data_IF_194655190424
#
_entry.id   IF_194655190424
#
_cell.length_a   1.000
_cell.length_b   1.000
_cell.length_c   1.000
_cell.angle_alpha   90.00
_cell.angle_beta   90.00
_cell.angle_gamma   90.00
#
_symmetry.space_group_name_H-M   'P 1'
#
loop_
_entity.id
_entity.type
_entity.pdbx_description
1 polymer ?
#
# COMPACT_ATOMS: atom_id res chain seq x y z
N UNK A 1 -4.28 11.45 -8.71
CA UNK A 1 -4.64 10.77 -7.63
C UNK A 1 -3.14 9.81 -7.56
N UNK A 2 -2.61 9.12 -6.03
CA UNK A 2 -1.97 8.15 -6.05
C UNK A 2 -2.59 6.49 -5.87
N UNK A 3 -3.00 6.91 -7.23
CA UNK A 3 -4.20 5.11 -7.35
C UNK A 3 -3.22 3.87 -7.77
N UNK A 4 -1.94 3.82 -7.50
CA UNK A 4 -0.88 3.13 -7.40
C UNK A 4 -0.65 2.40 -5.86
N UNK A 5 -0.37 1.31 -5.96
CA UNK A 5 0.08 0.52 -4.64
C UNK A 5 1.50 1.41 -3.66
N UNK A 6 2.08 2.24 -4.60
CA UNK A 6 3.68 2.92 -4.87
C UNK A 6 2.93 3.69 -4.09
N UNK A 7 1.81 4.86 -3.68
CA UNK A 7 2.02 5.68 -2.93
C UNK A 7 2.02 5.40 -1.56
N UNK A 8 1.70 4.27 -1.46
CA UNK A 8 1.75 3.60 0.17
C UNK A 8 3.43 4.02 0.67
N UNK A 9 3.80 3.12 -0.37
CA UNK A 9 5.59 3.08 0.04
C UNK A 9 6.21 4.92 0.40
N UNK A 10 5.77 5.43 -1.06
CA UNK A 10 5.94 7.49 -0.45
C UNK A 10 5.64 7.99 1.05
N UNK A 11 4.37 7.47 0.91
CA UNK A 11 3.67 8.01 1.98
C UNK A 11 4.56 7.83 3.18
N UNK A 12 4.93 6.43 3.54
CA UNK A 12 5.54 5.96 4.85
C UNK A 12 6.97 6.17 4.85
N UNK A 13 7.63 7.14 3.72
CA UNK A 13 8.85 7.91 3.94
C UNK A 13 9.83 6.18 3.95
N UNK A 14 9.87 5.41 2.81
CA UNK A 14 10.52 4.06 3.00
C UNK A 14 10.68 3.47 4.44
N UNK A 15 9.73 3.34 5.26
CA UNK A 15 10.33 3.01 6.79
C UNK A 15 10.25 1.79 6.67
N UNK A 16 11.38 0.86 6.89
CA UNK A 16 11.65 -0.58 6.85
C UNK A 16 10.62 -1.38 7.88
N UNK A 17 9.76 -0.99 8.79
CA UNK A 17 9.13 -2.39 9.61
C UNK A 17 7.50 -1.91 9.12
N UNK A 18 7.52 -0.74 8.25
CA UNK A 18 6.11 -0.12 8.03
C UNK A 18 5.97 -1.12 6.85
N UNK A 19 6.69 -0.64 5.90
CA UNK A 19 6.78 -1.35 4.11
C UNK A 19 6.61 -2.88 4.32
N UNK A 20 7.42 -3.38 5.51
CA UNK A 20 6.95 -5.25 5.46
C UNK A 20 5.28 -5.39 5.48
N UNK A 21 4.75 -4.80 7.04
CA UNK A 21 3.67 -4.63 6.69
C UNK A 21 2.88 -4.21 6.08
N UNK A 22 3.58 -3.51 4.89
CA UNK A 22 2.34 -2.68 3.97
C UNK A 22 2.15 -3.88 2.64
N UNK A 23 3.50 -4.49 2.56
CA UNK A 23 3.68 -5.48 1.63
C UNK A 23 3.23 -7.01 1.49
N UNK A 24 3.33 -7.06 3.33
CA UNK A 24 2.08 -8.31 3.69
C UNK A 24 0.97 -8.42 3.97
N UNK A 25 0.37 -7.14 4.29
CA UNK A 25 -1.06 -7.08 4.35
C UNK A 25 -1.88 -6.41 3.71
N UNK A 26 -1.52 -4.98 3.07
CA UNK A 26 -1.84 -3.95 2.05
C UNK A 26 -1.70 -4.26 0.92
N UNK A 27 -0.63 -5.18 -0.29
CA UNK A 27 -0.19 -5.00 -1.11
C UNK A 27 -1.42 -5.53 -1.88
N UNK A 28 -1.52 -5.20 -3.38
CA UNK A 28 -2.33 -5.56 -3.77
C UNK A 28 -1.75 -7.21 -4.58
N UNK A 29 -3.00 -8.10 -4.71
CA UNK A 29 -2.93 -9.47 -4.98
C UNK A 29 -1.79 -10.06 -5.68
N UNK A 30 -2.07 -9.59 -7.16
CA UNK A 30 -0.93 -10.05 -8.11
C UNK A 30 0.53 -9.76 -7.15
N UNK A 31 0.71 -8.67 -6.57
CA UNK A 31 2.00 -9.05 -5.68
C UNK A 31 2.35 -9.54 -4.92
N UNK A 32 1.49 -9.76 -4.00
CA UNK A 32 1.31 -11.57 -2.78
C UNK A 32 1.50 -12.78 -3.92
N UNK A 33 0.92 -12.69 -4.96
CA UNK A 33 1.07 -13.82 -5.58
C UNK A 33 3.00 -14.23 -6.00
N UNK A 34 3.19 -12.78 -6.53
CA UNK A 34 4.36 -12.75 -7.29
C UNK A 34 5.28 -12.63 -6.30
N UNK A 35 5.20 -12.56 -5.18
CA UNK A 35 6.35 -12.70 -3.66
C UNK A 35 6.17 -13.91 -3.34
N UNK A 36 5.19 -14.43 -3.16
CA UNK A 36 4.95 -16.17 -3.03
C UNK A 36 5.69 -16.67 -4.34
N UNK A 37 5.87 -16.66 -5.66
CA UNK A 37 6.42 -17.43 -6.63
C UNK A 37 7.94 -17.15 -6.23
N UNK A 38 8.34 -15.90 -6.48
CA UNK A 38 10.05 -15.55 -6.25
C UNK A 38 10.43 -15.91 -4.68
N UNK A 39 9.66 -16.41 -3.78
CA UNK A 39 9.66 -17.43 -2.32
C UNK A 39 10.23 -18.52 -2.63
N UNK A 40 8.91 -19.37 -3.80
CA UNK A 40 9.08 -21.00 -4.05
C UNK A 40 10.60 -21.09 -5.27
N UNK A 41 10.99 -20.02 -6.23
CA UNK A 41 12.13 -20.16 -6.94
C UNK A 41 13.03 -20.10 -6.06
N UNK A 42 13.33 -19.39 -5.13
CA UNK A 42 14.51 -19.49 -4.34
C UNK A 42 14.95 -18.02 -4.31
N UNK A 43 14.64 -17.21 -5.32
CA UNK A 43 15.22 -15.34 -5.49
C UNK A 43 15.17 -14.96 -4.40
N UNK A 44 13.93 -15.11 -3.27
CA UNK A 44 14.11 -14.26 -2.41
C UNK A 44 14.00 -15.12 -0.88
N UNK A 45 14.40 -15.50 0.25
CA UNK A 45 14.09 -16.07 1.32
C UNK A 45 12.55 -15.87 1.57
N UNK A 46 12.09 -14.23 2.29
CA UNK A 46 11.02 -13.94 2.73
C UNK A 46 10.91 -12.18 2.20
N UNK A 47 10.23 -11.46 2.81
CA UNK A 47 9.71 -10.10 2.10
C UNK A 47 10.46 -8.99 2.93
N UNK A 48 11.09 -9.50 3.85
CA UNK A 48 11.89 -8.79 4.61
C UNK A 48 13.16 -8.43 4.00
N UNK A 49 13.87 -9.48 3.28
CA UNK A 49 15.16 -9.30 2.29
C UNK A 49 15.34 -8.19 1.17
N UNK A 50 13.78 -8.17 0.91
CA UNK A 50 13.44 -7.13 0.29
C UNK A 50 13.82 -5.54 0.85
N UNK A 51 13.05 -5.95 1.81
CA UNK A 51 13.42 -3.92 2.12
C UNK A 51 14.96 -4.04 2.84
N UNK A 52 15.67 -4.80 3.49
CA UNK A 52 17.45 -5.18 3.42
C UNK A 52 18.14 -4.44 2.41
N UNK A 53 17.57 -5.11 0.81
CA UNK A 53 18.35 -4.91 -0.02
C UNK A 53 18.20 -3.04 -0.16
N UNK A 54 16.98 -3.19 -0.23
CA UNK A 54 16.71 -1.13 -0.31
C UNK A 54 17.80 -0.72 0.55
N UNK A 55 17.38 -0.66 1.97
CA UNK A 55 18.09 -0.16 2.95
C UNK A 55 19.85 0.07 2.85
N UNK A 56 20.48 -1.55 1.95
CA UNK A 56 21.81 -1.49 1.95
C UNK A 56 22.15 -0.99 0.39
N UNK A 57 21.53 -0.80 -0.27
CA UNK A 57 21.92 -0.55 -1.91
C UNK A 57 21.19 1.21 -1.84
N UNK A 58 21.26 1.79 -1.00
CA UNK A 58 20.37 2.51 -0.75
C UNK A 58 19.40 3.01 -1.88
N UNK A 59 18.69 2.45 -2.23
CA UNK A 59 17.45 2.18 -3.55
C UNK A 59 16.19 2.51 -2.99
N UNK A 60 15.12 2.67 -3.69
CA UNK A 60 14.04 3.31 -3.76
C UNK A 60 13.22 1.43 -3.84
N UNK A 61 12.43 0.78 -2.93
CA UNK A 61 11.41 -0.44 -2.80
C UNK A 61 11.15 -0.76 -3.91
N UNK A 62 10.37 0.53 -4.78
CA UNK A 62 10.24 0.69 -6.25
C UNK A 62 10.74 0.07 -7.09
N UNK A 63 12.01 0.51 -7.08
CA UNK A 63 13.15 -0.13 -8.15
C UNK A 63 13.38 -1.19 -7.39
N UNK A 64 13.25 -1.80 -6.53
CA UNK A 64 13.79 -3.31 -5.63
C UNK A 64 12.45 -4.29 -6.42
N UNK A 65 11.56 -3.63 -6.84
CA UNK A 65 10.26 -4.38 -7.13
C UNK A 65 10.11 -4.68 -8.93
N UNK A 66 10.65 -3.34 -9.48
CA UNK A 66 10.68 -3.08 -10.30
C UNK A 66 11.82 -4.46 -11.31
N UNK A 67 12.83 -4.43 -10.87
CA UNK A 67 14.22 -5.24 -10.73
C UNK A 67 13.68 -6.79 -10.80
N UNK A 68 12.72 -6.93 -9.73
CA UNK A 68 11.73 -8.23 -9.34
C UNK A 68 10.95 -8.51 -10.46
N UNK A 69 10.40 -7.60 -11.67
CA UNK A 69 9.56 -8.12 -12.25
C UNK A 69 8.42 -7.65 -11.71
N UNK A 70 8.36 -7.22 -10.83
CA UNK A 70 7.03 -6.84 -9.98
C UNK A 70 6.33 -5.36 -10.67
N UNK A 71 5.87 -5.36 -11.21
CA UNK A 71 4.83 -4.09 -12.19
C UNK A 71 4.28 -3.59 -11.15
N UNK A 72 4.30 -2.10 -10.94
CA UNK A 72 3.26 -1.27 -10.44
C UNK A 72 2.00 -1.30 -11.61
N UNK A 73 1.20 -2.02 -11.56
CA UNK A 73 -0.35 -2.14 -12.35
C UNK A 73 -1.12 -1.18 -11.80
N UNK A 74 -1.50 0.03 -12.38
CA UNK A 74 -1.86 1.26 -12.27
C UNK A 74 -3.36 0.63 -12.96
N UNK A 75 -3.91 0.33 -12.29
CA UNK A 75 -6.17 0.31 -12.36
C UNK A 75 -6.65 1.40 -12.79
N UNK A 76 -6.80 1.81 -14.10
CA UNK A 76 -7.59 3.25 -14.60
C UNK A 76 -9.51 2.79 -13.82
N UNK A 77 -9.24 1.87 -13.78
CA UNK A 77 -11.30 1.75 -13.76
C UNK A 77 -11.58 0.64 -12.53
N UNK A 78 -12.38 0.55 -12.11
CA UNK A 78 -12.96 -1.12 -11.29
C UNK A 78 -12.95 -0.90 -9.95
N UNK A 79 -13.13 -2.00 -9.22
CA UNK A 79 -13.04 -2.02 -7.61
C UNK A 79 -11.55 -2.14 -7.77
N UNK A 80 -10.76 -2.68 -8.05
CA UNK A 80 -9.27 -2.52 -7.78
C UNK A 80 -8.66 -1.03 -7.74
N UNK A 81 -9.08 -0.50 -8.41
CA UNK A 81 -8.62 0.80 -8.76
C UNK A 81 -8.62 1.87 -7.45
N UNK A 82 -8.70 2.15 -6.86
CA UNK A 82 -9.00 2.42 -5.67
C UNK A 82 -9.47 1.56 -3.96
N UNK A 83 -8.53 2.18 -3.20
CA UNK A 83 -8.45 1.45 -1.75
C UNK A 83 -8.32 3.14 -0.82
N UNK A 84 -8.67 2.34 0.24
CA UNK A 84 -8.35 3.32 1.60
C UNK A 84 -6.82 3.28 1.88
N UNK A 85 -6.50 4.74 2.51
CA UNK A 85 -4.98 5.21 2.42
C UNK A 85 -4.84 4.36 3.71
N UNK A 86 -5.92 4.00 4.83
CA UNK A 86 -5.25 3.86 6.20
C UNK A 86 -5.68 2.26 6.44
N UNK A 87 -7.12 1.59 5.97
CA UNK A 87 -7.01 0.68 6.17
C UNK A 87 -7.07 -0.70 5.12
N UNK A 88 -6.58 -0.17 3.27
CA UNK A 88 -6.44 -0.76 2.37
C UNK A 88 -8.08 -1.46 1.81
N UNK A 89 -8.83 -1.40 2.45
CA UNK A 89 -10.14 -2.06 1.91
C UNK A 89 -10.81 -1.02 0.88
N UNK A 90 -11.51 -1.33 -0.05
CA UNK A 90 -11.88 -0.96 -1.02
C UNK A 90 -13.33 -1.07 -1.33
N UNK A 91 -13.86 -0.65 0.02
CA UNK A 91 -15.21 -0.60 0.38
C UNK A 91 -15.52 0.77 0.52
N UNK A 92 -16.46 0.97 -0.06
CA UNK A 92 -17.20 2.43 0.32
C UNK A 92 -16.14 3.66 0.34
N UNK A 93 -15.23 3.77 -0.16
CA UNK A 93 -14.22 5.42 -0.11
C UNK A 93 -14.70 6.30 -0.78
N UNK A 94 -14.73 7.00 0.31
CA UNK A 94 -14.91 8.58 0.60
C UNK A 94 -13.78 9.55 -0.44
N UNK A 95 -14.39 9.87 -1.53
CA UNK A 95 -13.41 10.67 -2.80
C UNK A 95 -12.75 12.27 -2.70
N UNK A 96 -14.23 12.59 -2.10
CA UNK A 96 -14.36 14.26 -2.01
C UNK A 96 -13.50 14.64 -1.06
N UNK A 97 -12.89 16.11 -1.03
CA UNK A 97 -12.18 15.86 -0.26
C UNK A 97 -10.43 15.43 -0.28
N UNK A 98 -10.32 14.94 -1.46
CA UNK A 98 -8.97 14.23 -0.71
C UNK A 98 -9.02 13.35 0.06
N UNK A 99 -9.86 12.56 0.69
CA UNK A 99 -9.52 12.09 2.18
C UNK A 99 -9.32 10.69 1.53
N UNK A 100 -9.42 10.08 0.62
CA UNK A 100 -9.40 8.36 0.00
C UNK A 100 -9.54 7.77 1.13
N UNK A 101 -10.37 7.90 2.17
CA UNK A 101 -10.43 6.77 2.94
C UNK A 101 -11.98 6.01 2.83
N UNK A 102 -12.25 4.90 3.65
CA UNK A 102 -12.85 3.83 3.71
C UNK A 102 -14.54 4.74 4.84
N UNK A 103 -15.26 4.65 4.61
CA UNK A 103 -16.75 5.16 5.49
C UNK A 103 -16.51 4.95 7.19
N UNK A 104 -15.77 3.53 7.47
CA UNK A 104 -15.52 3.07 8.11
C UNK A 104 -14.23 4.01 9.12
N UNK A 105 -13.34 4.38 8.28
CA UNK A 105 -11.96 4.83 9.01
C UNK A 105 -12.48 6.58 9.10
N UNK A 106 -13.27 6.98 8.16
CA UNK A 106 -13.86 7.96 8.57
C UNK A 106 -14.86 8.35 9.67
N UNK A 107 -15.75 7.80 10.15
CA UNK A 107 -15.88 7.46 11.52
C UNK A 107 -15.14 7.43 13.04
N UNK A 108 -13.79 6.68 12.74
CA UNK A 108 -13.16 6.68 13.59
C UNK A 108 -12.26 7.89 13.73
N UNK A 109 -12.04 8.70 11.97
CA UNK A 109 -11.13 9.61 12.16
C UNK A 109 -11.18 10.62 11.87
N UNK A 110 -13.11 10.98 12.15
CA UNK A 110 -13.71 12.28 11.69
C UNK A 110 -13.25 13.67 12.28
N UNK A 111 -13.09 13.17 13.87
CA UNK A 111 -12.26 14.06 14.59
C UNK A 111 -11.43 14.97 14.54
N UNK A 112 -10.75 13.96 14.40
CA UNK A 112 -9.34 14.38 13.81
C UNK A 112 -8.96 15.32 12.48
N UNK A 113 -9.69 14.86 11.52
CA UNK A 113 -10.05 15.73 10.58
C UNK A 113 -10.71 16.67 10.51
N UNK A 114 -11.50 17.60 11.59
CA UNK A 114 -11.74 18.46 11.71
C UNK A 114 -13.02 18.36 11.57
N UNK A 115 -13.79 17.17 11.30
CA UNK A 115 -15.59 17.23 11.30
C UNK A 115 -16.00 17.19 12.56
N UNK A 116 -17.01 18.03 13.15
CA UNK A 116 -18.12 17.96 13.69
C UNK A 116 -18.82 16.99 13.46
N UNK A 117 -18.81 15.87 15.02
CA UNK A 117 -20.11 15.24 14.69
C UNK A 117 -21.14 15.69 15.45
N UNK A 118 -23.04 15.84 14.75
CA UNK A 118 -23.62 16.41 15.37
C UNK A 118 -24.63 15.43 16.16
N UNK A 119 -24.94 15.92 17.30
CA UNK A 119 -25.55 14.89 18.26
C UNK A 119 -24.92 14.31 19.09
N UNK A 120 -23.90 14.02 19.06
CA UNK A 120 -23.24 13.67 20.29
C UNK A 120 -23.26 15.04 21.80
#
# INVERSE_FOLDING_TARGET
MPTGWDYLVELHKNKPGTLAKILKHNAPRYVKQKLQELTKEGKIKNVQELVEISIKENKSLLTVLQELNIENKKNKYGKGSMRCIICGSYERIIRRYNLYICGRCFREWAKILGFEVKGE
#
